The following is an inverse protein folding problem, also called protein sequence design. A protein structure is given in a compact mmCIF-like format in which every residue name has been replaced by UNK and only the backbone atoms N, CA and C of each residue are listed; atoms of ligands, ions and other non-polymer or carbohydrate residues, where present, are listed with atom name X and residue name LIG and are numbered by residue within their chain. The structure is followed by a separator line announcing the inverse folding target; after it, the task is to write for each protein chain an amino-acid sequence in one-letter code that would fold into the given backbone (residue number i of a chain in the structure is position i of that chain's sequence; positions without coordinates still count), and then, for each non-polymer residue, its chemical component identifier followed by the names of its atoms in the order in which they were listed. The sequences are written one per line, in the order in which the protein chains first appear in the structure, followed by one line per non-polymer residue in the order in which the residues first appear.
data_IF_245961655429
#
_entry.id   IF_245961655429
#
_cell.length_a   1.000
_cell.length_b   1.000
_cell.length_c   1.000
_cell.angle_alpha   90.00
_cell.angle_beta   90.00
_cell.angle_gamma   90.00
#
_symmetry.space_group_name_H-M   'P 1'
#
loop_
_entity.id
_entity.type
_entity.pdbx_description
1 polymer ?
#
# COMPACT_ATOMS: atom_id res chain seq x y z
N UNK A 1 0.12 24.33 -4.97
CA UNK A 1 0.26 24.25 -4.15
C UNK A 1 -0.47 23.67 -2.58
N UNK A 2 -2.03 24.15 -2.73
CA UNK A 2 -2.57 23.41 -1.56
C UNK A 2 -2.82 21.77 -2.05
N UNK A 3 -2.41 21.32 -3.29
CA UNK A 3 -2.49 19.96 -3.35
C UNK A 3 -1.02 18.88 -2.47
N UNK A 4 -0.30 19.53 -2.83
CA UNK A 4 1.20 19.56 -2.28
C UNK A 4 1.17 19.43 -0.62
N UNK A 5 0.60 20.53 0.21
CA UNK A 5 0.17 20.68 1.25
C UNK A 5 -0.64 19.40 1.97
N UNK A 6 -1.49 19.30 1.29
CA UNK A 6 -2.88 17.40 1.44
C UNK A 6 -1.82 16.70 1.28
N UNK A 7 -1.09 16.35 0.73
CA UNK A 7 -0.04 15.03 0.19
C UNK A 7 0.96 14.95 0.95
N UNK A 8 1.59 16.21 2.06
CA UNK A 8 2.39 15.95 2.62
C UNK A 8 2.11 15.67 4.13
N UNK A 9 0.65 16.28 4.35
CA UNK A 9 0.43 16.49 5.51
C UNK A 9 -0.86 14.95 5.75
N UNK A 10 -1.24 14.08 4.37
CA UNK A 10 -1.51 12.39 4.46
C UNK A 10 -0.39 11.64 4.66
N UNK A 11 1.35 12.04 4.52
CA UNK A 11 1.97 11.30 4.66
C UNK A 11 2.74 11.21 5.86
N UNK A 12 2.32 12.46 6.77
CA UNK A 12 2.75 12.87 7.54
C UNK A 12 1.66 11.92 8.65
N UNK A 13 1.10 12.60 8.57
CA UNK A 13 -0.32 11.43 9.43
C UNK A 13 -0.22 10.06 9.21
N UNK A 14 -0.06 9.50 8.07
CA UNK A 14 0.16 7.87 7.67
C UNK A 14 1.60 7.36 8.55
N UNK A 15 2.83 8.25 8.23
CA UNK A 15 4.07 7.61 8.92
C UNK A 15 3.27 7.84 10.70
N UNK A 16 3.36 8.91 11.24
CA UNK A 16 2.89 9.02 12.44
C UNK A 16 1.88 8.03 13.16
N UNK A 17 0.85 7.34 12.37
CA UNK A 17 -0.01 6.24 12.46
C UNK A 17 0.78 5.24 12.71
N UNK A 18 1.57 4.60 11.63
CA UNK A 18 2.03 3.42 10.80
C UNK A 18 3.31 3.04 12.14
N UNK A 19 4.34 4.05 12.19
CA UNK A 19 5.55 3.30 13.46
C UNK A 19 4.88 3.07 14.59
N UNK A 20 4.14 4.07 15.07
CA UNK A 20 3.76 3.45 16.57
C UNK A 20 3.34 1.86 16.36
N UNK A 21 2.58 1.33 15.57
CA UNK A 21 1.97 0.13 15.40
C UNK A 21 2.96 -0.69 14.97
N UNK A 22 3.30 -0.58 14.37
CA UNK A 22 4.66 -1.56 13.88
C UNK A 22 5.55 -1.57 15.18
N UNK A 23 5.72 -0.63 16.06
CA UNK A 23 6.59 -1.08 16.89
C UNK A 23 5.98 -1.63 18.21
N UNK A 24 4.18 -1.61 18.45
CA UNK A 24 3.15 -2.08 19.22
C UNK A 24 3.78 -3.99 18.82
N UNK A 25 3.10 -4.16 17.59
CA UNK A 25 2.68 -5.55 16.89
C UNK A 25 3.99 -6.12 17.09
N UNK A 26 5.10 -5.72 16.52
CA UNK A 26 6.54 -6.10 16.88
C UNK A 26 6.73 -6.91 18.05
N UNK A 27 6.42 -6.17 19.49
CA UNK A 27 6.23 -6.55 20.93
C UNK A 27 5.21 -7.57 20.88
N UNK A 28 3.93 -7.29 20.50
CA UNK A 28 3.31 -9.05 20.27
C UNK A 28 3.72 -9.60 19.90
N UNK A 29 3.80 -9.69 18.79
CA UNK A 29 4.73 -11.00 18.25
C UNK A 29 5.41 -12.04 18.86
N UNK A 30 6.64 -10.96 19.64
CA UNK A 30 7.56 -11.98 20.30
C UNK A 30 6.73 -12.13 21.95
N UNK A 31 5.96 -11.39 22.37
CA UNK A 31 5.29 -11.23 23.73
C UNK A 31 4.70 -12.86 23.61
N UNK A 32 4.66 -13.39 24.96
CA UNK A 32 3.27 -14.79 25.46
C UNK A 32 2.41 -14.75 25.57
N UNK A 33 1.60 -15.79 24.84
CA UNK A 33 0.07 -15.40 25.33
C UNK A 33 -0.43 -14.69 27.03
N UNK A 34 -1.29 -14.37 26.54
CA UNK A 34 -1.88 -13.27 28.17
C UNK A 34 -1.81 -14.35 29.01
N UNK A 35 -1.55 -14.03 30.42
CA UNK A 35 -2.02 -15.01 31.48
C UNK A 35 -3.17 -15.13 31.35
N UNK A 36 -3.85 -16.58 31.74
CA UNK A 36 -5.31 -16.64 31.94
C UNK A 36 -6.04 -15.57 33.42
N UNK A 37 -6.86 -15.27 32.81
CA UNK A 37 -7.46 -14.30 34.15
C UNK A 37 -8.58 -15.25 34.99
N UNK A 38 -8.55 -14.13 36.15
CA UNK A 38 -9.06 -15.29 37.30
C UNK A 38 -10.18 -15.21 37.23
N UNK A 39 -11.46 -13.99 36.31
CA UNK A 39 -12.65 -14.77 36.41
C UNK A 39 -13.44 -14.43 34.94
N UNK A 40 -13.02 -15.99 34.61
CA UNK A 40 -13.50 -16.62 33.32
C UNK A 40 -15.14 -16.22 32.83
N UNK A 41 -15.66 -16.41 34.12
CA UNK A 41 -17.34 -16.20 34.10
C UNK A 41 -17.60 -15.15 33.33
N UNK A 42 -16.99 -13.42 33.27
CA UNK A 42 -17.00 -12.53 32.92
C UNK A 42 -17.35 -12.39 31.03
N UNK A 43 -16.39 -13.40 30.76
CA UNK A 43 -16.39 -13.26 29.00
C UNK A 43 -17.72 -13.94 28.55
N UNK A 44 -18.17 -13.39 27.24
CA UNK A 44 -19.47 -13.54 26.41
C UNK A 44 -19.71 -15.16 26.27
N UNK A 45 -18.58 -15.72 26.20
CA UNK A 45 -18.28 -17.11 25.78
C UNK A 45 -17.54 -18.33 26.52
N UNK A 46 -18.52 -18.27 27.97
CA UNK A 46 -18.07 -18.94 28.91
C UNK A 46 -18.76 -20.22 29.30
N UNK A 47 -18.22 -21.40 28.90
CA UNK A 47 -18.80 -22.67 29.12
C UNK A 47 -18.08 -23.73 29.86
N UNK A 48 -18.98 -24.00 30.96
CA UNK A 48 -19.09 -25.31 32.11
C UNK A 48 -19.24 -26.43 31.59
N UNK A 49 -17.91 -27.40 31.26
CA UNK A 49 -18.47 -28.58 30.83
C UNK A 49 -17.99 -29.47 32.54
N UNK A 50 -18.76 -30.64 32.61
CA UNK A 50 -18.45 -31.56 33.35
C UNK A 50 -17.67 -32.96 32.19
N UNK A 51 -15.94 -32.85 33.09
CA UNK A 51 -15.50 -34.11 32.20
C UNK A 51 -15.62 -35.06 32.93
N UNK A 52 -16.27 -36.18 31.64
CA UNK A 52 -16.09 -37.72 33.05
C UNK A 52 -14.96 -38.39 32.65
N UNK A 53 -13.78 -37.31 31.69
CA UNK A 53 -12.85 -38.12 31.69
C UNK A 53 -11.31 -36.82 32.07
N UNK A 54 -10.22 -37.33 32.79
CA UNK A 54 -9.43 -36.35 33.34
C UNK A 54 -8.39 -36.73 32.17
N UNK A 55 -8.42 -35.26 31.55
CA UNK A 55 -7.75 -34.43 30.32
C UNK A 55 -6.37 -34.33 31.02
N UNK A 56 -5.04 -34.74 30.80
CA UNK A 56 -3.90 -34.35 31.20
C UNK A 56 -3.69 -32.99 30.20
N UNK A 57 -3.17 -32.11 31.32
CA UNK A 57 -2.90 -30.62 30.64
C UNK A 57 -1.47 -30.66 29.13
N UNK A 58 -0.58 -31.26 29.52
CA UNK A 58 0.02 -31.10 28.45
C UNK A 58 -0.52 -32.10 26.93
N UNK A 59 -1.29 -32.89 27.17
CA UNK A 59 -1.74 -33.79 25.86
C UNK A 59 -3.15 -32.44 25.01
N UNK A 60 -4.01 -31.55 25.67
CA UNK A 60 -4.07 -30.58 25.64
C UNK A 60 -3.53 -29.24 24.82
N UNK A 61 -2.12 -29.43 25.77
CA UNK A 61 -1.38 -28.05 24.96
C UNK A 61 -1.25 -27.92 23.62
N UNK A 62 -0.19 -29.99 23.44
CA UNK A 62 0.03 -30.46 22.79
C UNK A 62 -1.11 -30.55 21.16
N UNK A 63 -2.25 -30.83 21.59
CA UNK A 63 -3.46 -30.65 20.54
C UNK A 63 -3.61 -29.32 19.75
N UNK A 64 -3.29 -27.93 20.95
CA UNK A 64 -3.19 -26.99 20.41
C UNK A 64 -2.52 -25.95 19.87
N UNK A 65 -1.41 -26.65 20.07
CA UNK A 65 -0.13 -26.41 19.08
C UNK A 65 -0.44 -26.84 17.94
N UNK A 66 -0.76 -28.11 17.40
CA UNK A 66 -1.01 -28.74 16.76
C UNK A 66 -1.42 -27.78 15.70
N UNK A 67 -2.79 -27.35 16.37
CA UNK A 67 -4.00 -26.26 15.48
C UNK A 67 -3.30 -25.09 15.10
N UNK A 68 -2.04 -24.67 15.33
CA UNK A 68 -1.52 -24.07 15.28
C UNK A 68 -1.71 -22.89 16.35
N UNK A 69 -2.12 -22.82 17.76
CA UNK A 69 -2.34 -21.95 18.60
C UNK A 69 -1.00 -21.68 19.27
N UNK A 70 -0.89 -20.50 19.57
CA UNK A 70 -0.16 -20.06 20.81
C UNK A 70 -0.45 -20.49 21.65
N UNK A 71 0.37 -21.11 22.71
CA UNK A 71 0.24 -21.68 23.78
C UNK A 71 0.93 -21.14 25.04
N UNK A 72 0.61 -20.98 25.87
CA UNK A 72 0.81 -21.36 27.52
C UNK A 72 0.24 -21.83 28.44
N UNK A 73 1.61 -22.77 28.64
CA UNK A 73 0.66 -22.96 30.44
C UNK A 73 1.07 -22.58 31.79
N UNK A 74 0.10 -22.48 32.62
CA UNK A 74 0.22 -22.19 33.61
C UNK A 74 -0.02 -22.91 34.90
N UNK A 75 0.02 -23.13 36.38
CA UNK A 75 -0.44 -23.83 37.30
C UNK A 75 -1.99 -23.27 37.46
N UNK A 76 -2.52 -22.47 36.75
CA UNK A 76 -3.72 -21.83 36.71
C UNK A 76 -4.67 -22.64 35.46
N UNK A 77 -4.23 -22.89 34.72
CA UNK A 77 -4.42 -23.48 33.20
C UNK A 77 -3.71 -23.07 31.92
N UNK A 78 -4.16 -23.43 30.94
CA UNK A 78 -4.18 -23.26 29.76
C UNK A 78 -4.75 -21.92 28.75
N UNK A 79 -3.43 -21.19 28.22
CA UNK A 79 -3.84 -19.58 27.78
C UNK A 79 -3.36 -20.13 26.12
N UNK A 80 -4.27 -20.11 25.50
CA UNK A 80 -4.35 -20.52 23.87
C UNK A 80 -4.75 -19.30 22.65
N UNK A 81 -4.32 -18.79 22.16
CA UNK A 81 -4.26 -17.84 20.96
C UNK A 81 -4.12 -17.99 19.54
N UNK A 82 -4.98 -17.45 18.56
CA UNK A 82 -4.60 -18.05 17.71
C UNK A 82 -5.47 -16.44 16.92
N UNK A 83 -4.57 -15.82 15.37
CA UNK A 83 -5.09 -14.95 14.80
C UNK A 83 -4.24 -13.88 14.72
N UNK A 84 -3.60 -13.97 15.70
CA UNK A 84 -2.02 -12.86 15.92
C UNK A 84 -1.63 -12.04 14.45
N UNK A 85 -1.43 -12.75 13.53
CA UNK A 85 -1.54 -13.08 12.17
C UNK A 85 -2.27 -11.38 11.35
N UNK A 86 -3.27 -12.02 11.48
CA UNK A 86 -4.20 -10.81 10.81
C UNK A 86 -3.91 -9.06 11.29
N UNK A 87 -3.10 -8.57 12.00
CA UNK A 87 -2.31 -7.30 12.53
C UNK A 87 -1.69 -7.19 11.21
N UNK A 88 -0.82 -8.54 11.05
CA UNK A 88 0.83 -7.92 10.14
C UNK A 88 -0.08 -7.84 9.13
N UNK A 89 -1.04 -7.96 8.52
CA UNK A 89 -1.63 -7.98 7.35
C UNK A 89 -1.64 -6.46 7.19
N UNK A 90 -2.80 -5.85 7.85
CA UNK A 90 -3.03 -4.42 7.91
C UNK A 90 -1.75 -3.56 8.27
N UNK A 91 -0.98 -3.73 8.77
CA UNK A 91 0.62 -3.37 8.70
C UNK A 91 1.02 -3.44 7.62
N UNK A 92 0.93 -4.74 6.59
CA UNK A 92 1.59 -4.60 5.35
C UNK A 92 1.08 -3.68 4.40
N UNK A 93 -0.56 -3.65 4.44
CA UNK A 93 -1.17 -2.54 3.71
C UNK A 93 -1.25 -1.63 3.49
N UNK A 94 -0.88 -0.89 5.05
CA UNK A 94 -0.55 0.42 4.92
C UNK A 94 1.22 1.11 5.12
N UNK A 95 1.79 0.22 5.10
CA UNK A 95 3.26 0.02 4.67
C UNK A 95 3.18 0.27 3.03
N UNK A 96 2.46 -0.61 2.34
CA UNK A 96 2.49 -0.74 1.15
C UNK A 96 2.21 0.66 0.27
N UNK A 97 0.87 1.24 1.29
CA UNK A 97 0.42 2.63 0.49
C UNK A 97 1.09 3.76 0.87
N UNK A 98 2.05 3.40 1.84
CA UNK A 98 3.19 4.58 2.17
C UNK A 98 4.16 4.58 1.03
N UNK A 99 4.57 3.16 1.05
CA UNK A 99 5.96 2.97 -0.36
C UNK A 99 4.91 3.78 -1.53
N UNK A 100 4.05 3.47 -2.03
CA UNK A 100 3.56 4.11 -3.04
C UNK A 100 3.04 5.86 -3.24
N UNK A 101 3.21 5.95 -2.10
CA UNK A 101 3.15 7.46 -1.88
C UNK A 101 4.63 7.83 -1.80
N UNK A 102 5.83 7.35 -1.83
CA UNK A 102 7.19 7.69 -1.46
C UNK A 102 7.80 7.87 -2.85
N UNK A 103 6.75 6.61 -4.06
CA UNK A 103 7.28 6.39 -5.32
C UNK A 103 6.94 7.52 -6.05
N UNK A 104 5.65 8.13 -5.86
CA UNK A 104 4.80 8.81 -6.52
C UNK A 104 5.36 10.09 -7.16
N UNK A 105 5.93 10.59 -5.14
CA UNK A 105 6.59 11.84 -4.71
C UNK A 105 7.86 12.07 -4.99
N UNK A 106 8.61 11.07 -5.12
CA UNK A 106 10.07 10.48 -5.86
C UNK A 106 9.57 10.74 -7.47
N UNK A 107 8.99 9.99 -7.69
CA UNK A 107 8.71 9.84 -9.28
C UNK A 107 8.68 11.86 -9.89
N UNK A 108 7.20 12.12 -9.21
CA UNK A 108 7.03 13.87 -9.45
C UNK A 108 8.21 14.86 -9.23
N UNK A 109 9.29 14.37 -8.43
CA UNK A 109 10.69 15.09 -8.11
C UNK A 109 11.49 14.84 -9.49
N UNK A 110 11.52 13.90 -9.36
CA UNK A 110 12.66 13.73 -10.60
C UNK A 110 12.34 13.67 -11.98
N UNK A 111 11.08 13.24 -12.05
CA UNK A 111 10.62 13.52 -13.30
C UNK A 111 10.22 14.69 -14.25
N UNK A 112 10.06 15.12 -15.54
CA UNK A 112 9.26 16.35 -16.19
C UNK A 112 8.21 15.96 -17.11
N UNK A 113 7.46 16.75 -17.29
CA UNK A 113 6.53 17.19 -18.55
C UNK A 113 7.10 17.91 -19.39
N UNK A 114 7.01 17.70 -20.47
CA UNK A 114 7.20 18.46 -22.02
C UNK A 114 6.43 18.17 -22.83
N UNK A 115 5.66 19.67 -23.04
CA UNK A 115 4.69 19.42 -24.22
C UNK A 115 5.62 19.96 -25.96
N UNK A 116 4.94 19.74 -26.94
CA UNK A 116 5.76 19.84 -28.32
C UNK A 116 4.76 19.97 -29.19
N UNK A 117 4.44 21.18 -30.08
CA UNK A 117 2.91 20.82 -30.78
C UNK A 117 4.01 20.33 -32.47
N UNK A 118 3.61 19.73 -33.11
CA UNK A 118 4.22 18.90 -34.43
C UNK A 118 3.43 19.02 -35.47
N UNK A 119 3.85 20.05 -36.62
CA UNK A 119 3.58 19.53 -37.65
C UNK A 119 3.65 18.48 -38.93
N UNK A 120 2.82 18.35 -39.66
CA UNK A 120 3.01 17.05 -40.48
C UNK A 120 4.80 17.64 -41.44
N UNK A 121 5.55 16.27 -41.33
CA UNK A 121 7.12 16.68 -42.22
C UNK A 121 8.09 17.49 -40.65
N UNK A 122 7.65 17.66 -39.91
CA UNK A 122 8.51 18.31 -38.56
C UNK A 122 9.19 17.31 -38.03
N UNK A 123 10.32 17.42 -37.66
CA UNK A 123 11.59 16.62 -36.28
C UNK A 123 11.25 17.34 -35.03
N UNK A 124 11.07 16.54 -34.05
CA UNK A 124 11.00 16.96 -32.84
C UNK A 124 12.60 16.10 -32.21
N UNK A 125 13.09 17.23 -31.68
CA UNK A 125 14.76 16.10 -31.17
C UNK A 125 14.20 16.57 -29.32
N UNK A 126 14.63 15.42 -28.66
CA UNK A 126 14.74 15.62 -26.82
C UNK A 126 15.38 16.31 -26.80
N UNK A 127 15.51 17.62 -26.30
CA UNK A 127 16.37 18.56 -25.41
C UNK A 127 15.63 19.84 -24.92
N UNK A 128 16.25 20.36 -24.40
CA UNK A 128 15.16 21.67 -23.76
C UNK A 128 14.63 22.13 -24.37
N UNK A 129 15.34 22.66 -25.33
CA UNK A 129 14.80 23.93 -26.45
C UNK A 129 14.23 23.22 -27.18
N UNK A 130 13.63 22.21 -27.30
CA UNK A 130 12.87 21.39 -27.89
C UNK A 130 11.17 21.88 -27.67
N UNK A 131 11.06 22.12 -26.43
CA UNK A 131 9.56 21.95 -25.94
C UNK A 131 8.63 23.22 -26.28
N UNK A 132 7.78 23.46 -26.44
CA UNK A 132 7.27 24.59 -26.53
C UNK A 132 6.71 25.15 -24.67
N UNK A 133 6.07 24.04 -24.00
CA UNK A 133 6.11 24.30 -22.64
C UNK A 133 7.30 23.34 -22.06
N UNK A 134 7.79 23.25 -20.78
CA UNK A 134 8.78 22.37 -20.33
C UNK A 134 8.59 22.85 -18.45
N UNK A 135 8.22 21.81 -17.98
CA UNK A 135 7.96 21.65 -16.34
C UNK A 135 8.53 20.39 -15.68
N UNK A 136 10.09 20.65 -15.16
CA UNK A 136 10.76 19.99 -14.71
C UNK A 136 10.40 19.53 -13.09
N UNK A 137 10.44 18.84 -12.31
CA UNK A 137 10.21 18.46 -11.30
C UNK A 137 11.16 19.28 -10.45
N UNK A 138 11.61 18.80 -8.95
CA UNK A 138 12.18 19.66 -8.21
C UNK A 138 13.81 19.20 -8.37
N UNK A 139 13.90 17.66 -8.90
CA UNK A 139 15.43 16.92 -8.67
C UNK A 139 15.57 16.53 -9.64
N UNK A 140 14.75 17.06 -10.82
CA UNK A 140 15.11 17.14 -12.29
C UNK A 140 16.40 17.49 -12.61
N UNK A 141 17.60 17.16 -13.39
CA UNK A 141 18.65 16.78 -13.95
C UNK A 141 18.77 16.66 -15.77
N UNK A 142 19.44 18.31 -16.22
CA UNK A 142 18.39 18.05 -17.73
C UNK A 142 19.59 17.00 -18.52
N UNK A 143 20.63 16.96 -17.74
CA UNK A 143 21.56 15.60 -18.20
C UNK A 143 21.84 14.60 -18.15
N UNK A 144 20.28 14.14 -17.60
CA UNK A 144 19.70 12.80 -18.01
C UNK A 144 18.70 12.52 -19.16
N UNK A 145 18.57 13.99 -20.24
CA UNK A 145 17.87 13.70 -20.73
C UNK A 145 17.95 12.55 -21.90
N UNK A 146 17.40 11.42 -21.92
CA UNK A 146 17.78 10.37 -23.31
C UNK A 146 17.61 10.99 -24.68
N UNK A 147 18.53 11.36 -25.08
CA UNK A 147 18.45 11.71 -26.77
C UNK A 147 17.72 10.63 -27.88
N UNK A 148 16.87 11.36 -28.17
CA UNK A 148 16.13 10.80 -29.03
C UNK A 148 15.34 11.85 -29.90
N UNK A 149 14.48 11.33 -31.17
CA UNK A 149 14.48 12.34 -32.33
C UNK A 149 13.04 11.37 -32.57
N UNK A 150 11.80 11.86 -32.93
CA UNK A 150 10.69 11.90 -33.26
C UNK A 150 10.02 12.89 -34.69
N UNK A 151 9.76 11.79 -36.12
CA UNK A 151 9.45 12.57 -37.19
C UNK A 151 7.87 12.33 -37.72
N UNK A 152 7.35 13.24 -37.51
CA UNK A 152 5.89 13.06 -37.37
C UNK A 152 5.89 13.59 -39.33
N UNK A 153 5.24 12.21 -39.99
CA UNK A 153 5.25 11.71 -41.76
C UNK A 153 4.00 12.09 -41.62
N UNK A 154 2.74 11.60 -40.89
CA UNK A 154 1.59 11.61 -41.14
C UNK A 154 0.43 11.88 -40.15
N UNK A 155 -0.52 12.93 -40.32
CA UNK A 155 -1.27 12.89 -39.27
C UNK A 155 -2.60 12.95 -39.89
N UNK A 156 -3.66 11.59 -39.16
CA UNK A 156 -4.73 11.04 -39.72
C UNK A 156 -6.08 10.97 -38.96
N UNK A 157 -7.13 11.72 -38.55
CA UNK A 157 -7.59 11.62 -37.69
C UNK A 157 -9.27 11.13 -38.42
N UNK A 158 -10.15 10.06 -37.74
CA UNK A 158 -11.25 9.54 -38.20
C UNK A 158 -12.76 10.33 -37.51
N UNK A 159 -13.22 10.64 -37.82
CA UNK A 159 -14.32 10.87 -36.95
C UNK A 159 -15.38 10.13 -36.90
N UNK A 160 -16.13 9.87 -36.06
CA UNK A 160 -17.66 8.70 -36.39
C UNK A 160 -18.34 9.82 -36.50
N UNK A 161 -19.22 9.98 -37.27
CA UNK A 161 -20.42 10.85 -37.92
C UNK A 161 -21.65 10.48 -37.71
N UNK A 162 -22.14 9.10 -37.00
CA UNK A 162 -22.92 8.03 -36.54
C UNK A 162 -23.52 8.98 -35.51
N UNK A 163 -22.90 9.21 -34.36
CA UNK A 163 -23.70 10.00 -33.21
C UNK A 163 -23.86 11.68 -33.52
N UNK A 164 -24.57 11.78 -34.05
CA UNK A 164 -25.10 13.51 -34.59
C UNK A 164 -24.60 14.32 -33.03
N UNK A 165 -24.80 13.61 -31.58
CA UNK A 165 -24.85 14.38 -30.07
C UNK A 165 -23.38 14.47 -30.12
N UNK A 166 -22.11 14.01 -31.01
CA UNK A 166 -20.88 14.40 -30.28
C UNK A 166 -19.93 14.48 -31.50
N UNK A 167 -20.06 15.48 -32.53
CA UNK A 167 -19.49 15.94 -33.61
C UNK A 167 -17.72 16.38 -33.54
N UNK A 168 -16.96 15.38 -33.04
CA UNK A 168 -15.67 15.64 -33.33
C UNK A 168 -15.21 15.24 -31.88
N UNK A 169 -15.38 13.80 -31.59
CA UNK A 169 -14.64 13.31 -30.64
C UNK A 169 -13.73 11.93 -32.06
N UNK A 170 -12.13 12.15 -31.60
CA UNK A 170 -11.57 11.47 -32.38
C UNK A 170 -11.62 10.01 -31.60
N UNK A 171 -11.31 9.01 -32.63
CA UNK A 171 -11.51 8.18 -32.34
C UNK A 171 -10.19 7.42 -31.70
N UNK A 172 -10.16 6.85 -30.53
CA UNK A 172 -8.64 6.29 -29.92
C UNK A 172 -8.18 4.71 -30.64
N UNK A 173 -6.83 5.08 -31.09
CA UNK A 173 -6.46 3.81 -31.79
C UNK A 173 -5.41 3.32 -31.07
#
# INVERSE_FOLDING_TARGET
VWFSSIYVLLFLSLVGCVIPRIAHHWGELKSEPTAMPRALSRFPAYLKLPLKTTYSMPRLAAELKRKRYRVKVTAAGISAEKGYLRETGNLVFHMSLLGVLVAVGAGGATSFSGQRVLVEGESFVNNLAGYDSFSPGAWFDANQLVPFSVKLDNFRTTFDLRNRTNIGTPLDF
#
